data_IF_754415989870
#
_entry.id   IF_754415989870
#
_cell.length_a   1.000
_cell.length_b   1.000
_cell.length_c   1.000
_cell.angle_alpha   90.00
_cell.angle_beta   90.00
_cell.angle_gamma   90.00
#
_symmetry.space_group_name_H-M   'P 1'
#
loop_
_entity.id
_entity.type
_entity.pdbx_description
1 polymer ?
#
# COMPACT_ATOMS: atom_id res chain seq x y z
N UNK A 1 4.72 -6.52 -15.77
CA UNK A 1 6.03 -5.40 -15.67
C UNK A 1 5.43 -4.54 -14.76
N UNK A 2 4.32 -3.80 -14.48
CA UNK A 2 4.25 -2.80 -13.90
C UNK A 2 4.13 -2.47 -12.48
N UNK A 3 3.69 -3.72 -10.88
CA UNK A 3 4.08 -3.96 -10.00
C UNK A 3 5.38 -4.06 -9.81
N UNK A 4 6.32 -4.42 -10.53
CA UNK A 4 7.76 -4.37 -10.06
C UNK A 4 8.40 -3.03 -9.89
N UNK A 5 7.68 -2.40 -11.45
CA UNK A 5 8.06 -1.04 -11.68
C UNK A 5 7.76 -0.21 -10.42
N UNK A 6 6.39 -0.41 -10.26
CA UNK A 6 5.91 0.51 -9.05
C UNK A 6 7.13 0.24 -7.36
N UNK A 7 7.12 -1.09 -7.44
CA UNK A 7 7.73 -1.40 -6.10
C UNK A 7 9.09 -1.04 -6.13
N UNK A 8 10.03 -1.01 -7.36
CA UNK A 8 11.30 -0.22 -7.76
C UNK A 8 11.08 1.28 -7.26
N UNK A 9 10.20 1.77 -8.09
CA UNK A 9 10.02 3.34 -7.55
C UNK A 9 9.50 3.82 -6.70
N UNK A 10 8.86 3.29 -5.74
CA UNK A 10 8.58 3.35 -4.02
C UNK A 10 9.45 3.30 -3.55
N UNK A 11 10.31 2.18 -3.58
CA UNK A 11 11.84 1.89 -2.48
C UNK A 11 13.39 3.43 -3.25
N UNK A 12 13.04 3.49 -4.73
CA UNK A 12 13.87 4.77 -5.05
C UNK A 12 13.73 6.00 -4.34
N UNK A 13 12.15 6.31 -4.12
CA UNK A 13 11.77 7.35 -3.74
C UNK A 13 12.14 7.48 -1.81
N UNK A 14 12.56 6.38 -1.68
CA UNK A 14 12.73 6.29 0.03
C UNK A 14 11.85 6.09 0.67
N UNK A 15 10.62 4.93 0.25
CA UNK A 15 9.46 5.15 1.21
C UNK A 15 9.73 3.15 1.95
N UNK A 16 9.43 3.31 3.18
CA UNK A 16 9.86 1.95 3.67
C UNK A 16 8.74 0.85 3.86
N UNK A 17 7.69 1.28 3.39
CA UNK A 17 6.96 -0.14 3.14
C UNK A 17 6.02 0.23 2.12
N UNK A 18 5.27 -0.51 1.67
CA UNK A 18 3.90 -0.45 0.72
C UNK A 18 2.73 -1.28 0.82
N UNK A 19 1.38 -0.64 1.48
CA UNK A 19 0.47 -1.08 1.81
C UNK A 19 -0.65 -1.38 0.24
N UNK A 20 -1.73 -2.58 0.47
CA UNK A 20 -2.69 -2.20 -0.50
C UNK A 20 -3.76 -3.30 0.28
N UNK A 21 -4.83 -3.30 -0.75
CA UNK A 21 -6.34 -4.23 -0.63
C UNK A 21 -6.07 -4.93 -1.37
N UNK A 22 -6.28 -6.38 -1.39
CA UNK A 22 -5.94 -7.32 -2.42
C UNK A 22 -5.70 -8.54 -2.29
N UNK A 23 -5.60 -9.73 -3.17
CA UNK A 23 -5.92 -11.32 -2.90
C UNK A 23 -4.20 -11.50 -2.74
N UNK A 24 -4.18 -12.66 -1.79
CA UNK A 24 -3.00 -12.73 -1.49
C UNK A 24 -2.46 -13.72 -2.50
N UNK A 25 -2.40 -14.11 -3.29
CA UNK A 25 -2.27 -15.50 -3.90
C UNK A 25 -1.68 -14.42 -5.20
N UNK A 26 -2.57 -13.67 -5.45
CA UNK A 26 -1.71 -12.74 -6.54
C UNK A 26 -0.27 -12.16 -5.93
N UNK A 27 -0.25 -11.86 -5.16
CA UNK A 27 0.22 -10.59 -4.82
C UNK A 27 1.54 -11.07 -4.21
N UNK A 28 1.37 -12.13 -3.28
CA UNK A 28 2.57 -12.69 -2.93
C UNK A 28 4.36 -12.89 -3.55
N UNK A 29 3.71 -13.38 -5.08
CA UNK A 29 4.86 -13.47 -5.93
C UNK A 29 5.63 -12.18 -5.97
N UNK A 30 4.99 -10.78 -5.17
CA UNK A 30 5.85 -9.63 -5.58
C UNK A 30 6.32 -9.51 -3.93
N UNK A 31 6.01 -10.17 -2.75
CA UNK A 31 6.24 -9.96 -1.86
C UNK A 31 5.46 -9.54 -0.47
N UNK A 32 3.98 -9.41 -1.05
CA UNK A 32 3.02 -9.23 -0.17
C UNK A 32 2.64 -9.80 0.55
N UNK A 33 2.54 -9.58 2.02
CA UNK A 33 1.73 -10.66 2.76
C UNK A 33 0.76 -9.62 3.90
N UNK A 34 0.10 -10.44 4.87
CA UNK A 34 -0.61 -10.34 5.52
C UNK A 34 -0.65 -10.26 7.14
N UNK A 35 1.10 -10.65 7.10
CA UNK A 35 2.07 -11.14 8.25
C UNK A 35 2.10 -9.85 9.47
N UNK A 36 2.39 -9.00 8.53
CA UNK A 36 2.84 -7.48 9.35
C UNK A 36 1.77 -6.19 9.47
N UNK A 37 0.09 -6.63 8.74
CA UNK A 37 -0.60 -6.01 8.49
C UNK A 37 -2.17 -6.12 10.13
N UNK A 38 -1.59 -7.08 11.10
CA UNK A 38 -2.31 -7.30 12.09
C UNK A 38 -3.11 -5.92 12.93
N UNK A 39 -1.92 -5.12 13.09
CA UNK A 39 -2.01 -4.52 14.11
C UNK A 39 -2.66 -3.48 13.60
N UNK A 40 -2.77 -3.08 11.76
CA UNK A 40 -3.26 -2.10 10.67
C UNK A 40 -4.71 -2.15 11.00
N UNK A 41 -5.18 -1.30 9.72
CA UNK A 41 -6.42 -1.02 9.83
C UNK A 41 -6.78 -0.15 8.47
N UNK A 42 -7.93 -0.41 8.25
CA UNK A 42 -8.13 0.96 6.85
C UNK A 42 -9.22 1.53 7.40
N UNK A 43 -9.18 2.74 6.84
CA UNK A 43 -10.56 3.38 6.91
C UNK A 43 -11.90 2.37 5.95
N UNK A 44 -13.01 2.22 7.21
CA UNK A 44 -14.46 1.69 5.70
C UNK A 44 -13.97 -0.21 6.00
N UNK A 45 -15.43 -0.77 5.15
CA UNK A 45 -15.16 -2.15 5.09
C UNK A 45 -14.55 -2.50 4.01
N UNK A 46 -13.61 -3.20 4.16
CA UNK A 46 -12.45 -4.62 3.88
C UNK A 46 -12.50 -5.85 4.35
N UNK A 47 -11.98 -6.74 3.68
CA UNK A 47 -11.49 -7.87 4.58
C UNK A 47 -10.49 -7.72 4.85
N UNK A 48 -10.16 -8.55 6.45
CA UNK A 48 -9.05 -8.38 7.43
C UNK A 48 -7.49 -8.82 6.26
N UNK A 49 -8.15 -10.33 6.05
CA UNK A 49 -6.96 -11.24 5.27
C UNK A 49 -6.07 -10.58 4.01
N UNK A 50 -7.18 -9.00 3.77
CA UNK A 50 -6.86 -8.80 1.94
C UNK A 50 -5.72 -7.68 2.21
N UNK A 51 -6.17 -6.86 3.51
CA UNK A 51 -5.09 -6.23 3.74
C UNK A 51 -3.54 -6.72 3.39
N UNK A 52 -2.47 -6.27 2.33
CA UNK A 52 -0.66 -6.64 2.58
C UNK A 52 -0.19 -5.58 2.69
N UNK A 53 1.15 -6.01 3.15
CA UNK A 53 2.62 -5.18 2.91
C UNK A 53 3.06 -5.43 2.57
N UNK A 54 4.22 -4.71 2.03
CA UNK A 54 5.74 -5.22 1.53
C UNK A 54 6.46 -3.96 2.37
N UNK A 55 6.99 -4.43 2.77
CA UNK A 55 8.63 -3.64 3.78
C UNK A 55 9.41 -3.22 2.57
N UNK A 56 9.88 -2.79 2.55
CA UNK A 56 11.23 -2.04 1.70
C UNK A 56 12.24 -1.67 2.56
N UNK A 57 11.92 -1.55 4.07
CA UNK A 57 13.24 -1.76 4.53
C UNK A 57 12.57 -2.45 5.69
N UNK A 58 13.50 -3.69 6.26
CA UNK A 58 13.45 -4.37 7.11
C UNK A 58 12.35 -3.88 8.62
N UNK A 59 11.51 -4.34 8.92
CA UNK A 59 11.00 -4.19 10.46
C UNK A 59 10.56 -2.41 10.22
N UNK A 60 10.05 -1.68 8.88
CA UNK A 60 9.69 -0.64 8.92
C UNK A 60 8.08 -0.50 9.17
N UNK A 61 7.36 -1.75 9.65
CA UNK A 61 6.02 -1.70 10.01
C UNK A 61 5.94 -2.67 11.17
N UNK A 62 7.53 -3.03 12.31
CA UNK A 62 7.11 -3.34 13.40
C UNK A 62 6.01 -2.63 14.54
N UNK A 63 6.47 -1.46 14.78
CA UNK A 63 5.69 -0.70 15.80
C UNK A 63 4.44 -0.06 15.01
N UNK A 64 3.83 -0.43 13.55
CA UNK A 64 3.04 0.49 13.04
C UNK A 64 1.74 -0.60 13.51
N UNK A 65 0.66 0.42 14.28
CA UNK A 65 -0.27 0.25 14.92
C UNK A 65 -1.75 1.25 14.41
N UNK A 66 -2.73 0.89 14.43
CA UNK A 66 -4.16 1.88 14.34
C UNK A 66 -4.54 1.39 13.05
N UNK A 67 -5.71 2.63 12.58
CA UNK A 67 -6.31 3.49 11.58
C UNK A 67 -5.30 4.32 11.07
N UNK A 68 -5.11 3.40 9.26
CA UNK A 68 -4.55 4.31 8.40
C UNK A 68 -4.90 5.58 7.90
N UNK A 69 -4.07 6.53 7.95
CA UNK A 69 -4.64 7.89 7.47
C UNK A 69 -4.35 8.35 6.27
N UNK A 70 -4.71 8.98 5.03
CA UNK A 70 -4.35 9.67 4.19
C UNK A 70 -3.06 11.02 4.53
N UNK A 71 -2.08 10.50 4.37
CA UNK A 71 -1.02 11.68 4.79
C UNK A 71 -0.65 13.02 3.37
N UNK A 72 -1.21 12.53 2.30
CA UNK A 72 -0.70 12.84 1.14
C UNK A 72 -1.73 14.75 0.89
N UNK A 73 -0.92 15.88 0.63
CA UNK A 73 -1.88 16.78 -0.11
C UNK A 73 -2.67 16.44 -1.14
N UNK A 74 -4.17 16.84 -0.48
CA UNK A 74 -5.10 16.00 -1.73
C UNK A 74 -5.03 17.39 -2.97
N UNK A 75 -4.73 16.57 -3.89
CA UNK A 75 -4.51 17.26 -5.31
C UNK A 75 -6.26 18.31 -5.14
N UNK A 76 -6.90 19.23 -5.66
CA UNK A 76 -7.87 19.70 -5.93
C UNK A 76 -7.98 18.91 -7.20
N UNK A 77 -9.06 18.31 -7.61
CA UNK A 77 -9.55 17.50 -8.74
C UNK A 77 -9.16 18.55 -9.81
N UNK A 78 -8.19 18.57 -10.50
CA UNK A 78 -8.02 19.05 -12.62
C UNK A 78 -9.29 18.74 -13.01
N UNK A 79 -9.95 19.36 -13.25
CA UNK A 79 -11.22 18.90 -14.22
C UNK A 79 -10.33 18.36 -15.61
N UNK A 80 -10.03 17.16 -15.96
CA UNK A 80 -9.29 17.16 -17.02
C UNK A 80 -10.53 17.05 -18.16
N UNK A 81 -10.24 18.42 -19.32
CA UNK A 81 -10.63 18.69 -20.38
C UNK A 81 -11.65 17.02 -20.76
N UNK A 82 -12.70 16.98 -20.89
CA UNK A 82 -13.41 15.89 -21.83
C UNK A 82 -12.14 16.28 -23.30
N UNK A 83 -11.83 15.07 -23.82
CA UNK A 83 -11.33 14.56 -25.32
C UNK A 83 -12.63 14.76 -26.11
N UNK A 84 -12.94 15.55 -26.84
CA UNK A 84 -13.87 15.66 -27.64
C UNK A 84 -13.89 14.69 -29.20
#
# INVERSE_FOLDING_TARGET
>A
ALMRHAIAEAARLGHAAILLVGDAPYYERFGFSAEKTGSLAMPGPYERHRLLALELVEGALAEARGTLRAAGRKLKAQRLPLAA
#
